data_IF_551560700031
#
_entry.id   IF_551560700031
#
_cell.length_a   1.000
_cell.length_b   1.000
_cell.length_c   1.000
_cell.angle_alpha   90.00
_cell.angle_beta   90.00
_cell.angle_gamma   90.00
#
_symmetry.space_group_name_H-M   'P 1'
#
loop_
_entity.id
_entity.type
_entity.pdbx_description
1 polymer ?
#
# COMPACT_ATOMS: atom_id res chain seq x y z
N UNK A 1 58.50 39.10 77.78
CA UNK A 1 59.16 38.14 78.79
C UNK A 1 58.62 36.59 78.72
N UNK A 2 59.23 35.55 77.83
CA UNK A 2 58.50 34.15 77.64
C UNK A 2 58.77 33.55 78.81
N UNK A 3 58.38 32.97 79.78
CA UNK A 3 58.97 32.06 80.65
C UNK A 3 59.85 30.60 80.35
N UNK A 4 61.09 30.57 80.50
CA UNK A 4 61.69 29.22 80.32
C UNK A 4 61.20 28.41 80.47
N UNK A 5 60.68 27.36 79.06
CA UNK A 5 60.33 25.84 79.09
C UNK A 5 61.45 24.94 79.95
N UNK A 6 61.32 23.93 80.63
CA UNK A 6 62.02 23.36 81.98
C UNK A 6 62.80 22.22 80.81
N UNK A 7 64.04 22.80 80.70
CA UNK A 7 64.69 21.51 80.09
C UNK A 7 64.68 20.24 80.43
N UNK A 8 63.52 19.12 79.64
CA UNK A 8 63.93 18.08 80.10
C UNK A 8 65.32 17.33 80.05
N UNK A 9 65.89 16.66 80.80
CA UNK A 9 66.95 15.49 80.67
C UNK A 9 67.16 14.07 80.51
N UNK A 10 67.98 13.01 79.82
CA UNK A 10 67.54 12.46 79.28
C UNK A 10 67.44 11.24 80.41
N UNK A 11 68.08 12.09 82.11
CA UNK A 11 67.85 11.12 82.87
C UNK A 11 66.46 11.17 83.70
N UNK A 12 65.32 12.11 83.46
CA UNK A 12 64.64 12.59 83.74
C UNK A 12 63.67 11.81 83.20
N UNK A 13 63.53 11.63 81.71
CA UNK A 13 63.05 10.82 80.65
C UNK A 13 62.89 8.89 81.03
N UNK A 14 63.94 8.58 81.34
CA UNK A 14 64.66 7.42 82.18
C UNK A 14 63.94 6.98 83.39
N UNK A 15 64.03 8.05 84.12
CA UNK A 15 62.98 8.12 85.57
C UNK A 15 61.55 7.84 85.24
N UNK A 16 60.90 8.43 84.52
CA UNK A 16 59.70 8.09 84.62
C UNK A 16 59.11 6.95 83.91
N UNK A 17 59.60 6.47 82.10
CA UNK A 17 59.82 5.79 81.91
C UNK A 17 59.99 4.79 82.65
N UNK A 18 60.89 3.99 83.69
CA UNK A 18 60.99 3.43 84.46
C UNK A 18 59.93 2.70 85.66
N UNK A 19 59.42 4.31 85.99
CA UNK A 19 58.32 4.37 86.92
C UNK A 19 57.17 4.08 86.31
N UNK A 20 56.86 4.29 85.10
CA UNK A 20 55.72 3.97 84.49
C UNK A 20 56.00 2.00 83.78
N UNK A 21 56.64 1.67 84.46
CA UNK A 21 57.07 0.03 84.57
C UNK A 21 57.90 -0.67 83.63
N UNK A 22 58.55 0.13 82.46
CA UNK A 22 59.37 -0.02 81.43
C UNK A 22 60.54 -0.94 81.89
N UNK A 23 61.28 -1.74 81.45
CA UNK A 23 63.12 -2.34 81.46
C UNK A 23 63.10 -0.93 81.38
N UNK A 24 64.54 -0.85 82.24
CA UNK A 24 65.61 0.13 82.60
C UNK A 24 66.13 0.21 81.30
N UNK A 25 66.95 -0.99 80.52
CA UNK A 25 67.33 -0.74 79.67
C UNK A 25 67.01 -0.42 78.26
N UNK A 26 65.62 -0.53 77.82
CA UNK A 26 64.70 -0.13 77.10
C UNK A 26 64.47 1.02 77.41
N UNK A 27 63.98 1.83 78.69
CA UNK A 27 63.70 3.02 78.88
C UNK A 27 65.02 3.75 78.36
N UNK A 28 66.64 3.44 78.82
CA UNK A 28 67.82 3.93 78.56
C UNK A 28 67.67 4.40 77.20
N UNK A 29 67.48 3.52 76.24
CA UNK A 29 67.89 3.33 74.95
C UNK A 29 66.29 4.43 74.13
N UNK A 30 65.58 4.86 74.62
CA UNK A 30 64.36 5.22 74.23
C UNK A 30 64.18 6.84 74.65
N UNK A 31 65.11 7.18 75.77
CA UNK A 31 65.29 8.43 76.57
C UNK A 31 66.55 9.10 75.66
N UNK A 32 67.65 7.58 75.51
CA UNK A 32 68.72 8.84 73.99
C UNK A 32 67.99 8.94 72.82
N UNK A 33 66.78 8.26 71.90
CA UNK A 33 66.25 8.45 70.88
C UNK A 33 65.53 9.75 70.79
N UNK A 34 65.07 9.88 71.85
CA UNK A 34 64.18 11.21 72.32
C UNK A 34 64.81 12.34 72.23
N UNK A 35 66.31 12.35 72.95
CA UNK A 35 67.33 13.43 73.37
C UNK A 35 67.48 13.77 71.42
N UNK A 36 67.75 13.12 70.82
CA UNK A 36 68.52 13.13 69.60
C UNK A 36 67.76 13.85 68.39
N UNK A 37 66.04 13.78 68.49
CA UNK A 37 65.27 14.15 67.18
C UNK A 37 65.38 13.20 66.69
N UNK A 38 65.36 11.85 66.98
CA UNK A 38 65.08 10.79 66.17
C UNK A 38 63.58 10.30 65.62
N UNK A 39 63.68 11.11 65.17
CA UNK A 39 62.87 10.80 64.05
C UNK A 39 63.84 10.43 63.08
N UNK A 40 63.84 9.33 63.47
CA UNK A 40 64.93 8.40 62.56
C UNK A 40 64.76 8.48 60.90
N UNK A 41 65.49 8.29 59.53
CA UNK A 41 65.44 8.30 58.63
C UNK A 41 64.44 7.07 58.26
N UNK A 42 64.10 5.87 59.17
CA UNK A 42 63.69 5.08 59.13
C UNK A 42 61.83 5.04 59.41
N UNK A 43 61.79 6.17 60.22
CA UNK A 43 60.45 6.34 60.94
C UNK A 43 59.73 7.09 59.37
N UNK A 44 60.59 8.26 59.07
CA UNK A 44 60.10 8.93 58.10
C UNK A 44 59.58 8.16 56.23
N UNK A 45 60.45 6.77 55.97
CA UNK A 45 60.80 5.85 55.41
C UNK A 45 59.27 5.13 55.48
N UNK A 46 59.34 4.44 56.87
CA UNK A 46 57.83 3.76 56.86
C UNK A 46 56.73 4.71 56.76
N UNK A 47 56.54 5.69 57.52
CA UNK A 47 55.80 6.56 56.76
C UNK A 47 55.58 6.33 55.94
N UNK A 48 56.06 7.06 54.56
CA UNK A 48 55.79 7.23 53.00
C UNK A 48 55.75 6.05 52.21
N UNK A 49 56.45 4.99 53.37
CA UNK A 49 55.83 3.41 53.03
C UNK A 49 54.46 3.56 52.45
N UNK A 50 54.14 3.13 53.57
CA UNK A 50 52.95 3.04 54.89
C UNK A 50 51.87 4.16 53.59
N UNK A 51 52.12 5.52 53.40
CA UNK A 51 51.01 6.37 52.68
C UNK A 51 51.01 6.16 51.14
N UNK A 52 52.58 5.64 50.63
CA UNK A 52 52.51 5.40 49.19
C UNK A 52 51.49 3.79 48.62
N UNK A 53 51.47 2.98 49.57
CA UNK A 53 51.07 1.75 50.04
C UNK A 53 49.26 2.14 49.39
N UNK A 54 49.32 2.83 50.67
CA UNK A 54 47.26 3.85 50.80
C UNK A 54 47.23 4.53 49.38
N UNK A 55 48.00 4.90 48.80
CA UNK A 55 47.80 5.64 47.62
C UNK A 55 47.57 4.90 46.65
N UNK A 56 48.32 4.39 46.50
CA UNK A 56 48.20 3.11 45.35
C UNK A 56 46.88 2.09 45.22
N UNK A 57 46.35 1.48 46.72
CA UNK A 57 44.87 1.09 46.96
C UNK A 57 44.18 1.57 46.47
N UNK A 58 43.90 3.18 47.48
CA UNK A 58 43.26 4.33 46.33
C UNK A 58 42.68 4.46 44.92
N UNK A 59 44.16 4.57 43.91
CA UNK A 59 44.55 4.89 42.95
C UNK A 59 43.70 3.59 42.28
N UNK A 60 44.53 2.38 42.76
CA UNK A 60 43.59 1.06 41.94
C UNK A 60 42.03 0.95 42.26
N UNK A 61 41.50 1.45 43.26
CA UNK A 61 39.72 1.40 43.72
C UNK A 61 39.35 2.17 42.53
N UNK A 62 39.48 3.29 42.80
CA UNK A 62 39.19 4.49 41.79
C UNK A 62 39.00 3.90 39.98
N UNK A 63 40.59 3.56 39.81
CA UNK A 63 40.76 2.91 38.60
C UNK A 63 39.55 1.71 38.70
N UNK A 64 38.98 1.07 38.81
CA UNK A 64 38.34 -0.37 39.24
C UNK A 64 37.00 0.35 38.81
N UNK A 65 36.31 1.36 40.12
CA UNK A 65 35.18 1.86 39.96
C UNK A 65 35.29 2.97 38.46
N UNK A 66 35.58 3.10 37.81
CA UNK A 66 35.40 4.13 36.97
C UNK A 66 35.69 3.23 35.76
N UNK A 67 35.92 2.36 35.55
CA UNK A 67 36.26 0.88 34.73
C UNK A 67 34.33 0.07 34.68
N UNK A 68 34.13 0.19 35.99
CA UNK A 68 32.69 -0.67 36.34
C UNK A 68 31.88 0.60 36.13
N UNK A 69 32.02 1.58 35.98
CA UNK A 69 30.87 2.42 35.55
C UNK A 69 31.08 2.69 34.11
N UNK A 70 31.52 2.89 33.66
CA UNK A 70 32.08 2.84 31.94
C UNK A 70 31.24 1.70 31.40
N UNK A 71 31.82 0.65 32.15
CA UNK A 71 30.77 -0.62 31.37
C UNK A 71 29.23 -0.39 31.64
N UNK A 72 29.38 -0.34 32.33
CA UNK A 72 27.66 -0.49 32.81
C UNK A 72 26.81 0.77 32.12
N UNK A 73 27.11 2.37 31.83
CA UNK A 73 27.23 3.11 31.02
C UNK A 73 26.90 2.71 29.37
N UNK A 74 27.93 2.29 28.95
CA UNK A 74 28.24 1.15 27.77
C UNK A 74 27.13 0.24 27.61
N UNK A 75 27.17 -0.58 28.56
CA UNK A 75 25.76 -1.24 28.58
C UNK A 75 24.26 -0.71 28.66
N UNK A 76 24.25 0.34 29.19
CA UNK A 76 22.92 1.42 29.45
C UNK A 76 22.51 1.82 27.68
N UNK A 77 23.86 2.18 27.11
CA UNK A 77 23.81 2.97 26.02
C UNK A 77 23.30 1.60 24.83
N UNK A 78 24.17 0.72 24.67
CA UNK A 78 23.75 -0.76 23.94
C UNK A 78 22.22 -0.96 24.31
N UNK A 79 21.94 -0.75 25.32
CA UNK A 79 20.06 -1.48 25.54
C UNK A 79 19.08 -0.06 25.16
N UNK A 80 19.65 1.21 25.39
CA UNK A 80 18.56 1.94 24.61
C UNK A 80 18.56 2.37 22.84
N UNK A 81 19.67 2.12 22.33
CA UNK A 81 20.05 1.87 20.89
C UNK A 81 19.12 0.57 20.46
N UNK A 82 19.07 -0.65 21.00
CA UNK A 82 18.67 -1.74 20.78
C UNK A 82 16.86 -1.56 20.65
N UNK A 83 16.65 -0.73 21.79
CA UNK A 83 14.98 -0.55 22.33
C UNK A 83 14.79 1.02 21.03
N UNK A 84 15.84 1.58 20.76
CA UNK A 84 15.10 2.60 19.50
C UNK A 84 14.77 2.00 18.19
N UNK A 85 15.61 1.19 17.96
CA UNK A 85 15.79 -0.05 16.67
C UNK A 85 14.50 -0.76 16.85
N UNK A 86 14.62 -1.51 17.90
CA UNK A 86 12.85 -2.41 17.72
C UNK A 86 11.79 -1.31 17.48
N UNK A 87 11.74 -0.11 18.12
CA UNK A 87 10.75 1.13 18.14
C UNK A 87 10.58 1.45 16.47
N UNK A 88 12.08 1.81 15.48
CA UNK A 88 12.30 1.98 14.21
C UNK A 88 11.37 0.77 13.33
N UNK A 89 11.35 -0.31 13.88
CA UNK A 89 11.29 -1.62 12.63
C UNK A 89 9.88 -1.59 12.85
N UNK A 90 9.34 -1.39 14.25
CA UNK A 90 7.99 -1.48 14.80
C UNK A 90 7.16 -0.83 13.67
N UNK A 91 7.35 0.61 13.36
CA UNK A 91 7.03 1.70 12.93
C UNK A 91 6.89 1.75 11.80
N UNK A 92 8.16 0.92 10.62
CA UNK A 92 8.06 0.78 9.50
C UNK A 92 7.26 -0.96 9.55
N UNK A 93 7.05 -1.54 10.16
CA UNK A 93 6.06 -2.50 9.80
C UNK A 93 4.47 -2.19 9.94
N UNK A 94 3.90 -1.19 10.77
CA UNK A 94 2.82 -0.32 11.06
C UNK A 94 2.51 0.78 9.20
N UNK A 95 3.60 1.37 9.08
CA UNK A 95 3.66 1.61 8.08
C UNK A 95 3.55 1.07 6.46
N UNK A 96 3.87 -0.16 6.58
CA UNK A 96 4.07 -1.26 5.32
C UNK A 96 2.52 -1.57 5.45
N UNK A 97 2.07 -2.80 6.42
CA UNK A 97 0.80 -2.51 6.71
C UNK A 97 -0.33 -1.46 5.98
N UNK A 98 -0.17 -0.28 6.63
CA UNK A 98 -1.35 0.57 6.01
C UNK A 98 -1.36 0.92 4.89
N UNK A 99 -0.23 0.60 4.07
CA UNK A 99 0.32 1.14 2.80
C UNK A 99 -0.75 -0.17 2.19
N UNK A 100 -0.21 -1.54 2.28
CA UNK A 100 -1.04 -2.98 1.90
C UNK A 100 -2.37 -2.48 2.35
N UNK A 101 -3.00 -1.84 2.96
CA UNK A 101 -4.24 -1.83 3.04
C UNK A 101 -4.84 -0.58 2.47
N UNK A 102 -3.87 0.19 1.94
CA UNK A 102 -4.58 1.48 0.83
C UNK A 102 -4.40 1.10 -0.06
N UNK A 103 -3.55 -0.10 -0.74
CA UNK A 103 -3.37 -0.69 -2.58
C UNK A 103 -4.93 -1.59 -2.09
N UNK A 104 -5.16 -2.10 -0.93
CA UNK A 104 -6.51 -3.21 -0.83
C UNK A 104 -7.83 -2.53 -1.65
N UNK A 105 -7.57 -1.46 -0.61
CA UNK A 105 -8.99 -0.36 -0.95
C UNK A 105 -9.16 0.38 -2.23
N UNK A 106 -8.21 0.69 -2.94
CA UNK A 106 -8.28 0.50 -3.97
C UNK A 106 -8.23 0.17 -5.03
N UNK A 107 -7.86 -1.18 -5.02
CA UNK A 107 -7.86 -2.55 -6.06
C UNK A 107 -9.33 -2.50 -5.64
N UNK A 108 -10.44 -2.74 -4.45
CA UNK A 108 -11.49 -2.76 -4.39
C UNK A 108 -12.63 -1.85 -5.14
N UNK A 109 -12.02 -0.34 -5.10
CA UNK A 109 -12.61 0.17 -5.89
C UNK A 109 -12.68 0.83 -7.55
N UNK A 110 -11.43 0.26 -7.99
CA UNK A 110 -11.27 -0.36 -9.39
C UNK A 110 -12.45 -1.49 -9.45
N UNK A 111 -12.32 -2.31 -9.02
CA UNK A 111 -13.06 -3.99 -9.31
C UNK A 111 -14.91 -3.24 -9.63
N UNK A 112 -14.73 -2.08 -8.48
CA UNK A 112 -16.64 -2.00 -8.54
C UNK A 112 -16.55 -1.02 -9.65
N UNK A 113 -16.11 -0.05 -9.73
CA UNK A 113 -15.93 0.74 -11.14
C UNK A 113 -16.28 -0.02 -12.59
N UNK A 114 -14.99 -1.44 -12.21
CA UNK A 114 -15.52 -2.40 -13.67
C UNK A 114 -16.60 -2.71 -13.81
N UNK A 115 -16.48 -3.69 -12.44
CA UNK A 115 -18.60 -3.98 -12.19
C UNK A 115 -19.48 -2.67 -12.87
N UNK A 116 -19.57 -1.80 -12.68
CA UNK A 116 -20.56 -0.72 -12.62
C UNK A 116 -20.43 -0.12 -14.33
N UNK A 117 -18.90 0.04 -14.70
CA UNK A 117 -19.20 0.15 -16.42
C UNK A 117 -20.00 -1.52 -17.02
N UNK A 118 -19.07 -2.83 -16.89
CA UNK A 118 -20.00 -3.58 -17.41
C UNK A 118 -21.47 -3.77 -17.29
N UNK A 119 -21.87 -3.31 -16.60
CA UNK A 119 -23.60 -3.19 -16.20
C UNK A 119 -24.05 -2.13 -17.12
N UNK A 120 -23.28 -1.07 -17.30
CA UNK A 120 -24.10 -0.26 -18.16
C UNK A 120 -23.99 -0.53 -19.84
N UNK A 121 -22.48 -1.18 -19.90
CA UNK A 121 -22.46 -1.65 -21.47
C UNK A 121 -23.76 -2.76 -21.40
N UNK A 122 -23.91 -3.84 -20.52
CA UNK A 122 -24.66 -4.75 -21.06
C UNK A 122 -26.19 -4.08 -21.50
N UNK A 123 -26.80 -2.86 -20.36
CA UNK A 123 -27.82 -1.97 -20.45
C UNK A 123 -27.63 -2.11 -21.87
N UNK A 124 -26.87 -0.92 -22.38
CA UNK A 124 -27.21 -0.30 -23.88
C UNK A 124 -27.07 -1.14 -24.95
N UNK A 125 -26.20 -2.89 -24.60
CA UNK A 125 -26.35 -3.43 -25.26
C UNK A 125 -28.01 -4.64 -25.71
N UNK A 126 -28.38 -4.27 -24.32
CA UNK A 126 -29.80 -5.01 -24.40
C UNK A 126 -30.93 -3.76 -25.28
N UNK A 127 -30.72 -2.74 -24.45
CA UNK A 127 -31.31 -1.34 -25.29
C UNK A 127 -31.22 -2.02 -26.91
N UNK A 128 -30.22 -1.39 -27.37
CA UNK A 128 -30.28 -1.64 -28.82
C UNK A 128 -30.15 -3.25 -29.37
N UNK A 129 -30.27 -4.47 -28.79
CA UNK A 129 -30.69 -5.07 -29.49
C UNK A 129 -32.33 -4.91 -30.10
N UNK A 130 -33.02 -4.51 -28.61
CA UNK A 130 -34.65 -4.37 -28.44
C UNK A 130 -34.86 -3.37 -29.66
N UNK A 131 -34.15 -2.29 -29.78
CA UNK A 131 -34.59 -1.74 -30.78
C UNK A 131 -34.02 -1.86 -32.50
N UNK A 132 -33.48 -2.65 -32.55
CA UNK A 132 -32.96 -3.73 -33.56
C UNK A 132 -34.25 -4.32 -34.31
N UNK A 133 -34.73 -4.95 -33.15
CA UNK A 133 -35.81 -6.01 -33.14
C UNK A 133 -37.12 -5.13 -33.85
N UNK A 134 -37.41 -4.09 -32.88
CA UNK A 134 -38.58 -3.52 -33.22
C UNK A 134 -38.19 -2.77 -34.78
N UNK A 135 -37.04 -2.49 -35.28
CA UNK A 135 -36.91 -2.07 -36.57
C UNK A 135 -37.20 -2.85 -37.41
N UNK A 136 -36.90 -4.27 -37.40
CA UNK A 136 -36.66 -5.33 -37.98
C UNK A 136 -38.46 -5.98 -38.59
N UNK A 137 -39.13 -5.77 -36.87
CA UNK A 137 -40.50 -5.97 -37.19
C UNK A 137 -40.95 -5.58 -38.04
N UNK A 138 -41.15 -4.14 -37.55
CA UNK A 138 -41.61 -2.77 -38.38
C UNK A 138 -41.41 -2.75 -39.88
N UNK A 139 -40.22 -3.06 -40.52
CA UNK A 139 -39.49 -3.25 -41.83
C UNK A 139 -40.41 -4.96 -42.34
N UNK A 140 -40.14 -5.56 -41.40
CA UNK A 140 -41.19 -7.25 -41.83
C UNK A 140 -43.51 -6.63 -42.33
N UNK A 141 -42.98 -6.07 -41.20
CA UNK A 141 -44.89 -5.69 -41.70
C UNK A 141 -45.46 -4.68 -43.10
N UNK A 142 -43.80 -3.92 -43.40
CA UNK A 142 -44.05 -2.79 -44.50
C UNK A 142 -43.90 -3.63 -45.61
N UNK A 143 -43.04 -4.61 -45.42
CA UNK A 143 -42.46 -5.54 -46.46
C UNK A 143 -44.03 -6.55 -47.30
N UNK A 144 -44.96 -6.99 -46.12
CA UNK A 144 -45.90 -7.71 -45.92
C UNK A 144 -47.21 -7.10 -46.71
N UNK A 145 -47.05 -5.87 -46.46
CA UNK A 145 -48.20 -4.76 -46.65
C UNK A 145 -48.07 -4.38 -48.18
N UNK A 146 -46.48 -3.94 -48.91
CA UNK A 146 -46.26 -4.26 -50.13
C UNK A 146 -46.46 -4.80 -51.13
N UNK A 147 -46.55 -6.28 -50.48
CA UNK A 147 -46.62 -7.78 -51.14
C UNK A 147 -47.71 -7.66 -51.30
N UNK A 148 -48.70 -7.68 -50.39
CA UNK A 148 -50.41 -7.80 -50.65
C UNK A 148 -50.49 -6.39 -51.53
N UNK A 149 -50.60 -5.53 -51.49
CA UNK A 149 -50.68 -4.36 -52.44
C UNK A 149 -50.38 -4.72 -53.97
N UNK A 150 -49.32 -5.37 -54.40
CA UNK A 150 -48.65 -5.80 -55.55
C UNK A 150 -49.70 -7.01 -55.83
N UNK A 151 -49.97 -7.84 -54.78
CA UNK A 151 -50.39 -9.05 -55.69
C UNK A 151 -52.32 -8.55 -55.86
N UNK A 152 -52.73 -7.22 -55.04
CA UNK A 152 -53.61 -6.66 -55.85
C UNK A 152 -53.79 -5.61 -57.27
N UNK A 153 -52.67 -5.79 -57.30
CA UNK A 153 -52.57 -5.20 -58.74
C UNK A 153 -51.83 -5.68 -59.83
N UNK A 154 -51.89 -6.93 -59.23
CA UNK A 154 -51.64 -8.57 -60.31
C UNK A 154 -52.62 -8.60 -60.56
N UNK A 155 -53.66 -8.74 -59.74
CA UNK A 155 -54.76 -9.02 -60.43
C UNK A 155 -55.69 -8.22 -60.98
N UNK A 156 -56.03 -6.73 -60.79
CA UNK A 156 -56.54 -5.77 -61.88
C UNK A 156 -55.79 -5.79 -62.68
N UNK A 157 -54.83 -6.09 -63.07
CA UNK A 157 -54.19 -6.55 -64.41
C UNK A 157 -54.28 -7.78 -64.89
N UNK A 158 -54.98 -8.64 -64.09
CA UNK A 158 -55.12 -10.03 -64.95
C UNK A 158 -56.68 -9.73 -65.40
N UNK A 159 -57.61 -9.23 -64.46
CA UNK A 159 -58.80 -8.95 -64.83
C UNK A 159 -59.37 -7.86 -66.29
N UNK A 160 -58.73 -7.03 -66.59
CA UNK A 160 -58.13 -5.96 -66.97
C UNK A 160 -57.36 -6.39 -68.88
N UNK A 161 -56.54 -7.57 -68.38
CA UNK A 161 -56.33 -8.54 -69.65
C UNK A 161 -57.43 -9.26 -70.06
N UNK A 162 -58.16 -9.95 -68.90
CA UNK A 162 -59.42 -10.92 -69.73
C UNK A 162 -60.46 -10.07 -70.57
N UNK A 163 -61.35 -8.90 -69.72
CA UNK A 163 -62.02 -8.18 -70.27
C UNK A 163 -61.64 -7.51 -71.79
N UNK A 164 -60.38 -7.01 -71.87
CA UNK A 164 -59.55 -6.54 -72.93
C UNK A 164 -59.54 -7.75 -73.88
N UNK A 165 -59.20 -8.62 -73.60
CA UNK A 165 -59.45 -10.04 -74.51
C UNK A 165 -60.98 -10.47 -74.92
N UNK A 166 -61.91 -10.48 -73.96
CA UNK A 166 -63.75 -10.63 -74.25
C UNK A 166 -64.12 -9.72 -75.09
N UNK A 167 -63.50 -8.05 -74.78
CA UNK A 167 -64.10 -7.14 -75.62
C UNK A 167 -63.76 -7.36 -77.06
N UNK A 168 -62.18 -7.64 -77.42
CA UNK A 168 -61.90 -7.92 -78.57
C UNK A 168 -62.64 -9.02 -79.52
N UNK A 169 -62.71 -10.18 -78.93
CA UNK A 169 -63.38 -11.57 -79.21
C UNK A 169 -64.88 -11.27 -79.97
N UNK A 170 -65.65 -10.39 -79.04
CA UNK A 170 -67.03 -9.71 -79.71
C UNK A 170 -67.22 -8.67 -80.71
N UNK A 171 -65.82 -8.33 -80.52
CA UNK A 171 -65.94 -7.38 -81.95
C UNK A 171 -65.25 -7.90 -83.09
N UNK A 172 -64.36 -8.90 -83.11
CA UNK A 172 -63.69 -9.80 -84.21
C UNK A 172 -65.17 -10.58 -84.37
N UNK A 173 -65.77 -11.08 -83.65
CA UNK A 173 -66.97 -11.85 -83.87
C UNK A 173 -68.11 -10.71 -84.95
N UNK A 174 -68.23 -9.68 -84.24
CA UNK A 174 -69.41 -8.86 -84.79
C UNK A 174 -68.80 -8.16 -85.63
N UNK A 175 -67.73 -7.91 -86.17
CA UNK A 175 -66.84 -7.76 -87.78
C UNK A 175 -67.22 -9.01 -88.71
N UNK A 176 -66.88 -10.23 -87.91
CA UNK A 176 -67.24 -11.39 -88.88
C UNK A 176 -68.44 -11.15 -89.30
N UNK A 177 -69.30 -11.05 -88.19
CA UNK A 177 -70.83 -11.30 -88.92
C UNK A 177 -71.30 -9.81 -89.64
N UNK A 178 -70.87 -8.82 -89.44
CA UNK A 178 -70.70 -7.19 -90.68
C UNK A 178 -70.62 -7.66 -91.78
N UNK A 179 -69.23 -8.71 -91.93
CA UNK A 179 -68.58 -9.09 -93.36
C UNK A 179 -69.08 -9.98 -94.37
N UNK A 180 -70.22 -11.02 -93.53
CA UNK A 180 -70.73 -12.17 -93.89
C UNK A 180 -72.24 -11.45 -94.14
N UNK A 181 -72.57 -10.47 -93.75
CA UNK A 181 -74.15 -9.76 -94.17
C UNK A 181 -73.65 -9.25 -95.03
N UNK A 182 -72.73 -7.97 -95.33
CA UNK A 182 -72.37 -6.97 -96.47
C UNK A 182 -71.90 -7.85 -97.60
N UNK A 183 -71.57 -9.57 -97.76
CA UNK A 183 -70.94 -10.05 -98.77
C UNK A 183 -72.36 -10.88 -99.73
N UNK A 184 -72.88 -11.28 -98.58
CA UNK A 184 -74.18 -11.88 -98.96
C UNK A 184 -75.77 -10.94 -99.44
N UNK A 185 -75.28 -9.46 -98.87
CA UNK A 185 -76.47 -8.83 -99.83
C UNK A 185 -75.90 -8.45 -101.08
N UNK A 186 -74.43 -8.42 -101.31
CA UNK A 186 -73.76 -8.15 -102.21
C UNK A 186 -74.21 -9.50 -103.62
N UNK A 187 -73.77 -10.54 -103.00
CA UNK A 187 -73.93 -11.94 -104.08
C UNK A 187 -75.33 -11.45 -104.62
N UNK A 188 -76.47 -11.28 -103.56
CA UNK A 188 -77.90 -11.27 -103.83
C UNK A 188 -78.22 -10.53 -104.81
N UNK A 189 -77.22 -8.84 -104.57
CA UNK A 189 -77.77 -7.96 -105.63
C UNK A 189 -77.05 -8.03 -107.20
N UNK A 190 -76.12 -8.96 -107.23
CA UNK A 190 -75.31 -8.72 -108.44
C UNK A 190 -76.47 -10.02 -109.06
N UNK A 191 -77.23 -11.42 -108.24
CA UNK A 191 -77.45 -12.13 -109.01
C UNK A 191 -78.77 -11.72 -109.46
N UNK A 192 -79.28 -10.25 -109.12
CA UNK A 192 -80.13 -9.56 -109.73
C UNK A 192 -80.18 -9.04 -111.08
N UNK A 193 -78.74 -8.81 -110.66
CA UNK A 193 -78.13 -7.92 -112.38
C UNK A 193 -77.72 -9.00 -113.56
N UNK A 194 -77.43 -10.03 -113.27
CA UNK A 194 -76.99 -10.91 -113.93
C UNK A 194 -78.52 -11.96 -114.90
N UNK A 195 -79.62 -10.83 -115.09
CA UNK A 195 -80.74 -11.69 -115.55
C UNK A 195 -80.51 -10.77 -117.08
#
# INVERSE_FOLDING_TARGET
>A
MGLAQPVITQQMVIAELTKAGINREIAIDLSYRYYRNELTHKDIEFLKENFDIKLEKVESSLQAEIKAVKTELDNKIDTKFTELDNKIDTKFTELDNKIDTKFTELDNKIDTKFNELDNKINNVENNLNVKIDTVRNELKSDIASVSNEISLVRKDMEFNRMEFKSTLRLHNWMFGTLITLNIGIFLALISLLVK
#
